data_IF_680697382863
#
_entry.id   IF_680697382863
#
_cell.length_a   1.000
_cell.length_b   1.000
_cell.length_c   1.000
_cell.angle_alpha   90.00
_cell.angle_beta   90.00
_cell.angle_gamma   90.00
#
_symmetry.space_group_name_H-M   'P 1'
#
loop_
_entity.id
_entity.type
_entity.pdbx_description
1 polymer ?
#
# COMPACT_ATOMS: atom_id res chain seq x y z
N UNK A 1 25.55 36.16 -21.68
CA UNK A 1 24.34 37.02 -22.09
C UNK A 1 23.65 35.65 -21.74
N UNK A 2 23.35 34.65 -22.47
CA UNK A 2 22.95 32.97 -22.39
C UNK A 2 22.77 32.44 -21.02
N UNK A 3 24.27 32.66 -20.42
CA UNK A 3 24.30 31.78 -19.25
C UNK A 3 23.09 32.71 -17.67
N UNK A 4 23.53 33.41 -17.86
CA UNK A 4 22.28 34.25 -17.08
C UNK A 4 20.74 33.89 -17.18
N UNK A 5 20.15 33.92 -18.58
CA UNK A 5 18.85 33.20 -18.49
C UNK A 5 18.70 32.01 -18.28
N UNK A 6 19.74 31.04 -18.51
CA UNK A 6 19.54 29.76 -17.94
C UNK A 6 19.55 29.76 -16.55
N UNK A 7 19.90 30.90 -15.75
CA UNK A 7 19.54 30.73 -14.38
C UNK A 7 18.34 31.30 -14.01
N UNK A 8 17.87 32.19 -14.48
CA UNK A 8 16.66 32.78 -14.45
C UNK A 8 15.48 31.86 -14.44
N UNK A 9 15.39 31.20 -15.56
CA UNK A 9 14.71 29.79 -16.01
C UNK A 9 14.55 28.68 -14.95
N UNK A 10 15.49 28.46 -14.49
CA UNK A 10 15.91 27.60 -13.47
C UNK A 10 15.34 27.82 -12.21
N UNK A 11 15.49 28.72 -11.89
CA UNK A 11 14.94 29.83 -10.54
C UNK A 11 13.01 29.61 -10.57
N UNK A 12 12.86 30.07 -11.66
CA UNK A 12 11.26 30.42 -12.14
C UNK A 12 10.71 28.47 -11.89
N UNK A 13 11.40 27.94 -12.42
CA UNK A 13 11.02 26.80 -12.50
C UNK A 13 10.76 26.17 -11.41
N UNK A 14 11.98 26.17 -10.62
CA UNK A 14 11.71 25.60 -9.10
C UNK A 14 10.94 26.59 -8.28
N UNK A 15 10.62 27.62 -8.00
CA UNK A 15 9.76 28.52 -8.48
C UNK A 15 8.37 27.91 -8.18
N UNK A 16 7.91 27.35 -9.31
CA UNK A 16 6.56 27.48 -9.42
C UNK A 16 6.20 25.57 -9.05
N UNK A 17 7.53 25.01 -9.18
CA UNK A 17 7.00 23.42 -8.65
C UNK A 17 6.97 23.56 -7.04
N UNK A 18 7.41 24.11 -6.52
CA UNK A 18 7.58 24.48 -4.96
C UNK A 18 6.41 24.92 -4.50
N UNK A 19 5.68 26.04 -5.39
CA UNK A 19 4.19 26.69 -5.23
C UNK A 19 2.99 25.37 -5.75
N UNK A 20 3.17 24.75 -6.62
CA UNK A 20 2.31 23.36 -6.90
C UNK A 20 2.57 22.30 -5.81
N UNK A 21 3.65 22.11 -5.45
CA UNK A 21 3.86 21.22 -3.93
C UNK A 21 3.22 21.37 -2.33
N UNK A 22 2.95 22.99 -2.58
CA UNK A 22 2.58 23.80 -1.19
C UNK A 22 0.93 23.89 -1.45
N UNK A 23 0.27 24.07 -2.34
CA UNK A 23 -0.87 24.48 -2.77
C UNK A 23 -1.70 22.41 -2.95
N UNK A 24 -1.13 21.50 -2.96
CA UNK A 24 -1.73 20.15 -2.72
C UNK A 24 -2.98 20.71 -1.99
N UNK A 25 -3.66 20.85 -1.84
CA UNK A 25 -4.87 20.29 -0.90
C UNK A 25 -5.05 18.89 -0.06
N UNK A 26 -4.43 19.42 0.90
CA UNK A 26 -4.28 18.06 2.38
C UNK A 26 -5.54 17.47 2.04
N UNK A 27 -5.70 15.75 1.01
CA UNK A 27 -6.17 15.75 -0.12
C UNK A 27 -7.33 14.93 1.37
N UNK A 28 -8.52 15.31 1.52
CA UNK A 28 -9.31 14.90 2.57
C UNK A 28 -9.22 13.01 2.42
N UNK A 29 -8.97 12.49 1.35
CA UNK A 29 -8.73 11.26 1.38
C UNK A 29 -7.35 10.58 2.00
N UNK A 30 -7.69 9.83 2.71
CA UNK A 30 -6.29 9.37 4.03
C UNK A 30 -6.03 8.36 3.36
N UNK A 31 -6.61 7.69 1.95
CA UNK A 31 -5.87 6.28 1.44
C UNK A 31 -4.39 6.74 0.67
N UNK A 32 -4.46 7.83 0.26
CA UNK A 32 -2.98 8.37 -0.87
C UNK A 32 -2.03 8.87 0.38
N UNK A 33 -2.40 9.53 1.56
CA UNK A 33 -1.49 9.61 2.16
C UNK A 33 -1.81 8.96 3.80
N UNK A 34 -1.68 8.16 4.29
CA UNK A 34 -1.99 7.57 5.50
C UNK A 34 -1.35 7.52 6.59
N UNK A 35 -0.44 8.61 6.41
CA UNK A 35 0.68 8.94 7.51
C UNK A 35 -0.38 9.99 8.42
N UNK A 36 -1.54 10.33 8.63
CA UNK A 36 -2.48 10.74 9.27
C UNK A 36 -2.41 10.00 10.47
N UNK A 37 -2.86 8.58 10.74
CA UNK A 37 -2.62 7.85 11.81
C UNK A 37 -1.97 7.11 12.43
N UNK A 38 -1.89 6.81 13.74
CA UNK A 38 -0.92 5.87 14.08
C UNK A 38 -0.57 4.70 13.48
N UNK A 39 0.29 4.13 13.56
CA UNK A 39 1.01 2.88 13.26
C UNK A 39 0.24 2.16 13.43
N UNK A 40 -0.32 1.86 15.08
CA UNK A 40 -1.61 0.92 15.55
C UNK A 40 -2.78 1.05 14.56
N UNK A 41 -3.08 1.97 13.69
CA UNK A 41 -4.87 2.81 13.12
C UNK A 41 -4.63 2.39 12.02
N UNK A 42 -5.53 2.23 11.95
CA UNK A 42 -5.98 2.37 10.05
C UNK A 42 -6.71 3.47 10.22
N UNK A 43 -6.84 4.19 8.59
CA UNK A 43 -7.67 5.34 8.12
C UNK A 43 -8.55 4.80 7.71
N UNK A 44 -9.87 5.53 8.04
CA UNK A 44 -11.06 4.71 7.88
C UNK A 44 -11.83 5.89 7.03
N UNK A 45 -12.39 5.70 5.95
CA UNK A 45 -13.17 6.54 5.24
C UNK A 45 -14.40 6.47 4.81
N UNK A 46 -15.10 7.29 5.34
CA UNK A 46 -16.92 6.97 5.33
C UNK A 46 -17.30 8.38 4.35
N UNK A 47 -18.22 7.49 3.58
CA UNK A 47 -18.66 8.54 2.18
C UNK A 47 -18.05 9.23 1.62
N UNK A 48 -16.45 8.92 0.98
CA UNK A 48 -15.29 9.92 0.74
C UNK A 48 -14.50 11.21 0.61
N UNK A 49 -15.67 11.38 2.20
CA UNK A 49 -15.30 13.19 2.16
C UNK A 49 -14.55 12.98 3.51
N UNK A 50 -15.00 12.03 4.90
CA UNK A 50 -14.40 12.21 6.25
C UNK A 50 -13.49 11.09 6.21
N UNK A 51 -12.66 11.50 7.16
CA UNK A 51 -11.79 9.92 7.85
C UNK A 51 -12.10 9.99 9.51
N UNK A 52 -11.63 8.97 9.77
CA UNK A 52 -11.52 8.21 11.03
C UNK A 52 -10.18 7.47 11.13
N UNK A 53 -9.21 7.72 11.98
CA UNK A 53 -8.48 6.81 12.83
C UNK A 53 -9.02 5.61 13.51
N UNK A 54 -8.76 4.65 13.22
CA UNK A 54 -9.56 3.44 14.56
C UNK A 54 -9.00 2.51 14.27
N UNK A 55 -8.94 1.17 15.40
CA UNK A 55 -7.84 -0.27 15.12
C UNK A 55 -9.27 -1.26 14.59
N UNK A 56 -8.97 -1.69 13.47
CA UNK A 56 -10.03 -2.68 13.01
C UNK A 56 -9.22 -3.94 13.18
N UNK A 57 -10.09 -4.72 14.14
CA UNK A 57 -9.90 -6.26 14.06
C UNK A 57 -11.03 -7.36 13.36
N UNK A 58 -11.68 -6.33 12.58
CA UNK A 58 -12.93 -7.45 12.08
C UNK A 58 -12.29 -7.43 10.43
N UNK A 59 -11.05 -7.46 9.76
CA UNK A 59 -10.58 -8.01 9.24
C UNK A 59 -8.86 -8.53 9.29
N UNK A 60 -8.93 -9.99 9.63
CA UNK A 60 -7.74 -10.09 9.92
C UNK A 60 -6.64 -11.03 8.75
N UNK A 61 -5.85 -10.06 8.55
CA UNK A 61 -4.44 -10.84 7.41
C UNK A 61 -3.98 -12.22 7.55
N UNK A 62 -3.88 -13.11 7.09
CA UNK A 62 -3.30 -14.29 7.38
C UNK A 62 -2.73 -14.74 6.20
N UNK A 63 -1.80 -15.55 6.22
CA UNK A 63 -0.21 -15.70 5.32
C UNK A 63 -0.46 -17.09 5.44
N UNK A 64 0.06 -18.03 3.88
CA UNK A 64 -0.01 -19.23 3.74
C UNK A 64 1.31 -19.89 2.75
N UNK A 65 2.45 -20.17 3.36
CA UNK A 65 3.36 -20.66 2.82
C UNK A 65 2.80 -21.63 1.55
N UNK A 66 2.98 -20.97 -0.07
CA UNK A 66 2.99 -22.16 -0.83
C UNK A 66 4.19 -23.05 -1.36
N UNK A 67 5.10 -22.48 -1.20
CA UNK A 67 6.75 -23.02 -1.83
C UNK A 67 7.57 -22.50 -1.82
N UNK A 68 8.82 -23.44 -1.79
CA UNK A 68 10.09 -22.88 -1.33
C UNK A 68 10.84 -23.52 -2.15
N UNK A 69 11.21 -22.65 -3.13
CA UNK A 69 12.18 -22.90 -3.65
C UNK A 69 13.57 -22.34 -3.85
N UNK A 70 14.82 -23.58 -4.64
CA UNK A 70 16.33 -23.39 -3.99
C UNK A 70 16.49 -23.18 -5.29
N UNK A 71 17.42 -22.00 -5.85
CA UNK A 71 18.20 -21.53 -7.07
C UNK A 71 19.87 -22.19 -7.08
N UNK A 72 20.47 -22.33 -8.33
CA UNK A 72 21.90 -23.14 -8.19
C UNK A 72 22.90 -22.16 -7.25
N UNK A 73 22.58 -21.14 -7.53
CA UNK A 73 23.47 -19.73 -6.57
C UNK A 73 23.07 -20.46 -5.08
N UNK A 74 21.91 -20.85 -4.62
CA UNK A 74 22.16 -21.22 -3.06
C UNK A 74 20.77 -20.33 -2.62
N UNK A 75 20.46 -18.67 -3.51
CA UNK A 75 19.49 -18.33 -3.23
C UNK A 75 18.20 -19.29 -3.16
N UNK A 76 17.28 -18.64 -1.90
CA UNK A 76 15.63 -18.97 -1.50
C UNK A 76 14.42 -18.59 -1.89
N UNK A 77 13.90 -18.79 -2.55
CA UNK A 77 12.49 -17.94 -3.13
C UNK A 77 11.28 -18.70 -2.35
N UNK A 78 10.68 -17.85 -1.53
CA UNK A 78 9.56 -18.17 -0.43
C UNK A 78 8.07 -17.53 -1.30
N UNK A 79 7.20 -18.59 -1.37
CA UNK A 79 5.87 -17.96 -2.34
C UNK A 79 4.91 -18.08 -1.19
N UNK A 80 4.25 -16.92 -1.05
CA UNK A 80 2.82 -17.11 -0.20
C UNK A 80 1.71 -16.51 -0.52
N UNK A 81 0.38 -17.13 -0.31
CA UNK A 81 -0.80 -16.86 -0.35
C UNK A 81 -0.98 -15.76 0.78
N UNK A 82 -1.72 -14.30 0.70
CA UNK A 82 -1.97 -13.74 1.56
C UNK A 82 -3.28 -13.93 1.68
N UNK A 83 -4.30 -13.78 2.68
CA UNK A 83 -5.60 -13.39 2.41
C UNK A 83 -6.30 -12.67 3.74
N UNK A 84 -6.96 -12.09 3.07
CA UNK A 84 -8.36 -11.33 4.68
C UNK A 84 -9.35 -11.11 4.09
N UNK A 85 -9.69 -11.27 5.22
CA UNK A 85 -11.79 -11.39 5.15
C UNK A 85 -12.26 -10.88 6.20
N UNK A 86 -13.06 -10.18 5.23
CA UNK A 86 -14.30 -8.76 5.84
C UNK A 86 -15.23 -9.28 6.80
N UNK A 87 -14.91 -8.90 8.12
CA UNK A 87 -15.82 -9.79 8.85
C UNK A 87 -16.75 -8.87 9.17
N UNK A 88 -16.41 -7.34 8.75
CA UNK A 88 -17.69 -6.21 9.13
C UNK A 88 -18.62 -6.47 8.47
N UNK A 89 -20.10 -5.67 8.83
CA UNK A 89 -21.15 -5.23 7.98
C UNK A 89 -20.76 -5.07 6.79
N UNK A 90 -19.71 -4.08 6.45
CA UNK A 90 -19.92 -3.17 5.23
C UNK A 90 -18.78 -3.64 4.09
N UNK A 91 -18.98 -2.98 3.02
CA UNK A 91 -18.03 -3.21 2.04
C UNK A 91 -16.89 -2.15 2.15
N UNK A 92 -16.16 -3.27 1.50
CA UNK A 92 -14.80 -2.18 1.35
C UNK A 92 -13.94 -2.13 0.03
N UNK A 93 -13.34 -0.96 0.32
CA UNK A 93 -12.67 -0.46 -1.15
C UNK A 93 -11.48 0.20 -0.65
N UNK A 94 -10.55 0.35 -1.84
CA UNK A 94 -9.41 0.97 -1.55
C UNK A 94 -8.46 0.46 -0.41
N UNK A 95 -8.30 -0.72 -0.18
CA UNK A 95 -7.82 -1.74 1.18
C UNK A 95 -6.40 -1.28 0.85
N UNK A 96 -5.51 -0.71 1.92
CA UNK A 96 -3.91 -0.39 1.68
C UNK A 96 -3.54 -0.65 3.04
N UNK A 97 -2.32 -1.70 2.76
CA UNK A 97 -1.59 -1.92 3.66
C UNK A 97 -0.77 -1.90 3.87
N UNK A 98 -0.08 -1.77 5.02
CA UNK A 98 1.20 -1.08 4.86
C UNK A 98 2.34 -2.63 5.16
N UNK A 99 3.66 -2.45 5.20
CA UNK A 99 4.65 -3.53 4.91
C UNK A 99 5.56 -2.91 6.39
N UNK A 100 5.79 -3.57 7.19
CA UNK A 100 6.69 -2.83 8.31
C UNK A 100 7.91 -2.69 7.92
N UNK A 101 8.44 -3.55 6.88
CA UNK A 101 10.09 -2.85 6.03
C UNK A 101 9.70 -3.53 4.41
N UNK A 102 10.24 -2.95 3.63
CA UNK A 102 10.36 -3.36 2.27
C UNK A 102 10.22 -5.14 2.56
N UNK A 103 9.01 -5.55 1.09
CA UNK A 103 9.21 -6.50 0.68
C UNK A 103 10.19 -6.61 -0.54
N UNK A 104 11.64 -7.36 0.14
CA UNK A 104 12.46 -8.10 -1.17
C UNK A 104 11.91 -8.83 -1.40
N UNK A 105 11.19 -8.58 -2.94
CA UNK A 105 10.63 -9.71 -3.49
C UNK A 105 11.90 -10.28 -4.29
N UNK A 106 11.83 -11.93 -5.02
CA UNK A 106 12.34 -12.66 -5.53
C UNK A 106 13.42 -12.07 -6.58
N UNK A 107 12.33 -10.96 -7.55
CA UNK A 107 13.12 -10.38 -8.96
C UNK A 107 13.38 -8.76 -8.80
N UNK A 108 13.01 -8.16 -7.38
CA UNK A 108 13.18 -6.79 -6.56
C UNK A 108 11.88 -5.91 -7.35
N UNK A 109 11.16 -6.63 -8.25
CA UNK A 109 9.70 -5.21 -8.43
C UNK A 109 8.34 -6.21 -8.66
N UNK A 110 8.57 -7.52 -9.39
CA UNK A 110 7.60 -7.86 -10.03
C UNK A 110 6.47 -9.36 -9.15
N UNK A 111 7.46 -9.62 -8.57
CA UNK A 111 7.19 -11.04 -7.91
C UNK A 111 5.60 -10.67 -6.90
N UNK A 112 4.82 -10.63 -7.46
CA UNK A 112 3.67 -10.43 -6.61
C UNK A 112 2.26 -10.20 -7.86
N UNK A 113 1.49 -10.75 -7.19
CA UNK A 113 -0.10 -10.62 -7.93
C UNK A 113 -1.41 -10.07 -7.08
N UNK A 114 -2.14 -10.10 -8.19
CA UNK A 114 -3.51 -9.51 -7.09
C UNK A 114 -3.51 -8.15 -5.93
N UNK A 115 -2.48 -7.86 -6.93
CA UNK A 115 -2.18 -6.35 -5.29
C UNK A 115 -1.25 -5.62 -6.28
N UNK A 116 -1.52 -4.08 -6.03
CA UNK A 116 -0.19 -3.26 -6.44
C UNK A 116 0.41 -2.49 -5.45
N UNK A 117 1.60 -1.71 -5.49
CA UNK A 117 2.40 -1.20 -5.04
C UNK A 117 2.68 -0.04 -4.99
N UNK A 118 3.00 0.91 -4.17
CA UNK A 118 3.41 1.82 -4.37
C UNK A 118 4.59 2.23 -3.87
N UNK A 119 5.21 3.52 -4.42
CA UNK A 119 6.57 3.92 -4.45
C UNK A 119 6.81 3.73 -3.14
N UNK A 120 6.11 3.82 -2.08
CA UNK A 120 6.58 4.10 -0.13
C UNK A 120 6.68 2.33 0.11
N UNK A 121 6.26 1.44 -1.26
CA UNK A 121 6.34 0.07 -0.15
C UNK A 121 5.22 -0.81 -0.05
N UNK A 122 3.82 0.30 0.47
CA UNK A 122 2.51 -0.13 0.60
C UNK A 122 1.77 -0.90 -0.29
N UNK A 123 1.28 -1.87 -0.20
CA UNK A 123 0.37 -2.91 -0.83
C UNK A 123 -1.10 -2.08 -0.46
N UNK A 124 -1.54 -2.00 -2.22
CA UNK A 124 -2.93 -1.90 -2.44
C UNK A 124 -3.93 -2.65 -3.15
N UNK A 125 -4.94 -3.15 -2.45
CA UNK A 125 -5.67 -4.16 -3.38
C UNK A 125 -6.00 -3.29 -4.83
N UNK A 126 -6.85 -4.28 -5.50
CA UNK A 126 -6.85 -3.31 -7.07
C UNK A 126 -8.11 -2.34 -7.05
N UNK A 127 -8.22 -1.19 -7.73
CA UNK A 127 -9.07 -0.22 -7.27
C UNK A 127 -10.35 -0.80 -8.07
N UNK A 128 -11.08 -1.54 -8.56
CA UNK A 128 -11.90 -1.87 -8.99
C UNK A 128 -12.07 -3.38 -8.09
N UNK A 129 -12.14 -3.56 -7.38
CA UNK A 129 -12.17 -4.59 -6.11
C UNK A 129 -13.26 -3.94 -4.79
N UNK A 130 -14.45 -4.71 -4.97
CA UNK A 130 -14.91 -4.17 -3.84
C UNK A 130 -15.34 -5.44 -2.66
N UNK A 131 -14.96 -5.43 -1.66
CA UNK A 131 -15.24 -6.89 -0.79
C UNK A 131 -15.97 -6.38 0.46
N UNK A 132 -17.16 -7.49 -0.50
CA UNK A 132 -18.08 -7.94 0.71
C UNK A 132 -18.14 -8.10 2.27
N UNK A 133 -19.30 -8.22 2.72
CA UNK A 133 -19.18 -8.95 4.42
C UNK A 133 -19.14 -10.31 3.72
N UNK A 134 -18.24 -11.63 4.54
CA UNK A 134 -18.06 -12.54 4.83
C UNK A 134 -16.89 -13.12 3.62
N UNK A 135 -16.59 -11.42 2.56
CA UNK A 135 -15.99 -12.13 1.64
C UNK A 135 -14.34 -12.20 2.09
N UNK A 136 -13.27 -12.97 1.19
CA UNK A 136 -12.11 -13.35 1.58
C UNK A 136 -11.46 -12.37 0.00
N UNK A 137 -10.52 -11.49 0.04
CA UNK A 137 -9.54 -11.63 -1.05
C UNK A 137 -8.02 -11.65 -0.76
N UNK A 138 -7.59 -12.46 -1.61
CA UNK A 138 -6.45 -12.85 -1.60
C UNK A 138 -5.60 -12.57 -2.81
N UNK A 139 -4.23 -12.28 -2.14
CA UNK A 139 -3.08 -12.06 -3.26
C UNK A 139 -1.74 -12.62 -2.92
N UNK A 140 -0.70 -12.25 -3.18
CA UNK A 140 0.68 -13.03 -3.13
C UNK A 140 1.75 -12.41 -3.61
N UNK A 141 2.73 -13.19 -3.32
CA UNK A 141 4.27 -12.53 -3.57
C UNK A 141 4.94 -13.66 -3.28
N UNK A 142 6.37 -13.65 -3.93
CA UNK A 142 7.73 -14.03 -3.48
C UNK A 142 8.75 -13.05 -2.84
N UNK A 143 9.11 -13.62 -2.01
CA UNK A 143 10.52 -13.27 -1.35
C UNK A 143 11.36 -14.17 -1.80
N UNK A 144 12.36 -13.04 -1.71
CA UNK A 144 13.90 -13.34 -1.99
C UNK A 144 14.38 -13.61 -0.18
N UNK A 145 15.32 -14.95 -0.35
CA UNK A 145 15.66 -15.46 1.03
C UNK A 145 15.09 -15.07 2.05
N UNK A 146 13.84 -14.59 2.71
CA UNK A 146 13.16 -14.49 3.50
C UNK A 146 11.95 -15.39 3.57
N UNK A 147 12.07 -16.38 4.69
CA UNK A 147 11.21 -17.38 5.43
C UNK A 147 9.91 -16.86 5.90
N UNK A 148 9.92 -15.64 7.01
CA UNK A 148 9.09 -15.16 7.09
C UNK A 148 8.81 -13.74 6.98
N UNK A 149 7.66 -13.99 6.14
CA UNK A 149 7.43 -12.59 5.64
C UNK A 149 7.37 -11.04 6.43
N UNK A 150 7.24 -10.25 5.97
CA UNK A 150 7.06 -9.07 7.30
C UNK A 150 5.73 -8.71 7.71
N UNK A 151 5.29 -7.89 8.55
CA UNK A 151 4.16 -7.86 9.47
C UNK A 151 3.44 -6.89 8.40
N UNK A 152 2.16 -7.13 7.54
CA UNK A 152 1.28 -7.01 7.24
C UNK A 152 0.37 -5.67 8.21
N UNK A 153 -0.45 -4.88 7.78
CA UNK A 153 -1.49 -4.03 8.85
C UNK A 153 -1.78 -3.32 7.78
N UNK A 154 -3.33 -3.27 8.34
CA UNK A 154 -4.10 -2.37 7.40
C UNK A 154 -3.81 -0.93 8.10
N UNK A 155 -3.41 -0.43 6.91
CA UNK A 155 -2.87 1.33 6.99
C UNK A 155 -3.96 2.34 6.20
N UNK A 156 -4.93 2.09 5.30
CA UNK A 156 -6.03 2.86 5.12
C UNK A 156 -7.48 1.32 4.47
N UNK A 157 -8.17 2.16 4.26
CA UNK A 157 -9.57 2.08 3.47
C UNK A 157 -10.80 2.40 3.37
N UNK A 158 -11.40 2.48 2.53
CA UNK A 158 -12.93 2.68 2.38
C UNK A 158 -13.39 2.08 2.29
N UNK A 159 -14.86 2.30 3.32
CA UNK A 159 -15.84 1.88 3.65
C UNK A 159 -17.55 2.21 2.50
N UNK A 160 -18.02 1.43 2.30
CA UNK A 160 -19.12 1.65 1.60
C UNK A 160 -20.36 1.26 2.17
N UNK A 161 -21.52 1.92 2.24
CA UNK A 161 -22.79 1.53 2.84
C UNK A 161 -23.64 0.83 2.04
#
# INVERSE_FOLDING_TARGET
MKKTFYSFLVVVIISIIVKVSINQPASNNCIEFPNVCNIEQTCVIQNSTEYSCSRIAEIPISYHQVSVNTHENGVKSYQYDVTFINNSKNKLKNVRISTECNLYLKDGITSFWNVDRFPNGDLIIKEDQIIYPNQMYSFGFILKNEITPTTLKLKAIEIIQ
#
